data_IF_238015047802
#
_entry.id   IF_238015047802
#
_cell.length_a   1.000
_cell.length_b   1.000
_cell.length_c   1.000
_cell.angle_alpha   90.00
_cell.angle_beta   90.00
_cell.angle_gamma   90.00
#
_symmetry.space_group_name_H-M   'P 1'
#
loop_
_entity.id
_entity.type
_entity.pdbx_description
1 polymer ?
#
# COMPACT_ATOMS: atom_id res chain seq x y z
N UNK A 1 52.57 28.47 -37.54
CA UNK A 1 53.12 27.40 -38.12
C UNK A 1 52.22 26.64 -38.54
N UNK A 2 52.47 25.57 -39.99
CA UNK A 2 51.58 25.72 -40.96
C UNK A 2 50.35 25.00 -41.17
N UNK A 3 49.45 26.32 -40.95
CA UNK A 3 47.92 26.25 -42.20
C UNK A 3 48.18 25.51 -43.72
N UNK A 4 47.20 24.41 -43.57
CA UNK A 4 47.14 23.87 -45.05
C UNK A 4 45.64 23.75 -45.75
N UNK A 5 45.92 24.48 -46.77
CA UNK A 5 44.72 24.88 -47.55
C UNK A 5 44.07 23.86 -48.70
N UNK A 6 42.64 23.39 -48.38
CA UNK A 6 41.92 23.10 -49.24
C UNK A 6 40.53 23.28 -49.38
N UNK A 7 40.47 24.48 -49.85
CA UNK A 7 39.21 24.94 -50.96
C UNK A 7 37.64 24.40 -50.35
N UNK A 8 37.31 25.64 -49.89
CA UNK A 8 36.09 26.10 -49.96
C UNK A 8 35.47 26.28 -51.67
N UNK A 9 34.09 25.37 -51.79
CA UNK A 9 33.64 26.00 -52.90
C UNK A 9 31.79 25.89 -52.52
N UNK A 10 31.24 26.78 -52.65
CA UNK A 10 29.96 27.06 -53.20
C UNK A 10 28.74 26.34 -53.17
N UNK A 11 27.79 26.85 -52.50
CA UNK A 11 26.52 27.56 -52.40
C UNK A 11 25.77 26.74 -53.69
N UNK A 12 24.76 26.03 -53.51
CA UNK A 12 23.80 25.85 -54.36
C UNK A 12 22.55 25.10 -53.82
N UNK A 13 21.58 26.14 -53.31
CA UNK A 13 19.84 26.08 -53.23
C UNK A 13 19.11 24.96 -54.37
N UNK A 14 18.55 24.12 -54.24
CA UNK A 14 17.19 24.08 -54.68
C UNK A 14 16.36 22.72 -54.02
N UNK A 15 15.45 23.30 -53.60
CA UNK A 15 13.87 22.23 -53.25
C UNK A 15 13.17 21.07 -54.21
N UNK A 16 13.21 19.99 -53.14
CA UNK A 16 11.04 19.82 -53.45
C UNK A 16 11.45 18.33 -52.45
N UNK A 17 10.25 18.82 -51.44
CA UNK A 17 9.33 17.89 -50.51
C UNK A 17 9.78 16.10 -51.03
N UNK A 18 9.80 15.54 -49.74
CA UNK A 18 9.47 14.02 -50.12
C UNK A 18 9.39 13.56 -48.18
N UNK A 19 8.16 13.91 -47.96
CA UNK A 19 7.53 12.95 -47.07
C UNK A 19 7.93 11.38 -46.84
N UNK A 20 8.92 11.11 -46.20
CA UNK A 20 8.79 9.72 -45.93
C UNK A 20 8.43 9.41 -44.26
N UNK A 21 7.36 9.26 -44.02
CA UNK A 21 6.84 8.71 -42.60
C UNK A 21 7.73 7.74 -42.21
N UNK A 22 8.33 7.75 -40.68
CA UNK A 22 8.66 6.56 -39.98
C UNK A 22 7.61 5.87 -39.39
N UNK A 23 6.96 4.86 -40.14
CA UNK A 23 5.98 3.93 -39.49
C UNK A 23 7.26 2.81 -39.65
N UNK A 24 7.63 2.39 -38.78
CA UNK A 24 8.59 1.32 -38.44
C UNK A 24 9.22 1.20 -36.94
N UNK A 25 7.73 0.53 -36.40
CA UNK A 25 7.77 0.32 -34.77
C UNK A 25 6.25 -0.54 -35.09
N UNK A 26 5.92 -1.21 -35.94
CA UNK A 26 4.78 -2.47 -35.90
C UNK A 26 5.01 -3.95 -35.52
N UNK A 27 5.37 -3.85 -34.03
CA UNK A 27 4.99 -5.53 -33.74
C UNK A 27 5.41 -5.47 -32.23
N UNK A 28 4.44 -4.41 -31.43
CA UNK A 28 3.96 -4.90 -30.13
C UNK A 28 2.95 -4.20 -29.80
N UNK A 29 1.77 -5.35 -29.30
CA UNK A 29 0.43 -5.27 -29.64
C UNK A 29 0.00 -4.26 -28.64
N UNK A 30 -0.70 -3.58 -29.77
CA UNK A 30 -1.69 -2.15 -28.60
C UNK A 30 -2.84 -3.04 -28.32
N UNK A 31 -3.05 -3.41 -26.93
CA UNK A 31 -4.30 -4.47 -26.53
C UNK A 31 -5.09 -3.03 -26.48
N UNK A 32 -5.89 -3.14 -27.59
CA UNK A 32 -6.69 -2.07 -27.87
C UNK A 32 -7.36 -2.13 -26.49
N UNK A 33 -7.43 -0.59 -25.66
CA UNK A 33 -7.71 -0.48 -24.68
C UNK A 33 -9.51 -0.69 -24.78
N UNK A 34 -10.06 -0.90 -23.43
CA UNK A 34 -11.45 -1.58 -23.58
C UNK A 34 -12.61 -0.48 -23.82
N UNK A 35 -13.17 0.02 -24.55
CA UNK A 35 -13.78 1.20 -24.93
C UNK A 35 -14.85 1.13 -23.66
N UNK A 36 -14.83 2.53 -22.83
CA UNK A 36 -15.95 2.39 -21.89
C UNK A 36 -17.23 3.00 -22.46
N UNK A 37 -18.40 2.52 -21.69
CA UNK A 37 -19.77 3.62 -21.92
C UNK A 37 -20.36 4.65 -21.55
N UNK A 38 -19.33 4.78 -20.44
CA UNK A 38 -19.15 6.27 -19.69
C UNK A 38 -20.37 5.90 -18.48
N UNK A 39 -21.33 5.17 -18.32
CA UNK A 39 -22.46 5.04 -17.48
C UNK A 39 -22.48 3.44 -16.72
N UNK A 40 -21.27 2.63 -17.16
CA UNK A 40 -20.71 1.65 -15.86
C UNK A 40 -19.55 2.14 -15.25
N UNK A 41 -19.96 2.24 -14.19
CA UNK A 41 -18.87 1.85 -12.76
C UNK A 41 -18.52 0.52 -12.21
N UNK A 42 -17.39 -0.09 -12.29
CA UNK A 42 -16.85 -1.15 -12.13
C UNK A 42 -16.16 -1.21 -10.60
N UNK A 43 -16.86 -1.78 -9.60
CA UNK A 43 -15.95 -1.18 -8.08
C UNK A 43 -15.28 -2.61 -7.64
N UNK A 44 -14.15 -3.12 -7.45
CA UNK A 44 -13.48 -4.08 -6.80
C UNK A 44 -13.43 -3.96 -5.22
N UNK A 45 -13.53 -5.34 -4.70
CA UNK A 45 -13.40 -4.96 -3.08
C UNK A 45 -13.41 -6.83 -2.98
N UNK A 46 -12.88 -6.94 -1.85
CA UNK A 46 -12.58 -8.13 -0.97
C UNK A 46 -14.00 -8.65 -0.79
N UNK A 47 -14.83 -10.08 -0.56
CA UNK A 47 -15.53 -10.95 -0.84
C UNK A 47 -16.29 -9.87 0.70
N UNK A 48 -15.61 -9.44 1.56
CA UNK A 48 -16.58 -9.43 2.63
C UNK A 48 -17.06 -8.10 3.08
N UNK A 49 -17.00 -7.07 1.61
CA UNK A 49 -17.65 -5.80 1.33
C UNK A 49 -18.45 -5.66 0.23
N UNK A 50 -18.68 -7.11 -0.40
CA UNK A 50 -19.15 -7.18 -1.68
C UNK A 50 -20.64 -6.64 -1.16
N UNK A 51 -21.11 -7.42 -0.40
CA UNK A 51 -22.63 -7.16 0.06
C UNK A 51 -22.73 -5.99 0.79
N UNK A 52 -22.06 -5.00 1.30
CA UNK A 52 -22.18 -3.97 1.94
C UNK A 52 -22.16 -2.85 0.14
N UNK A 53 -21.27 -3.43 -0.54
CA UNK A 53 -21.67 -2.24 -1.53
C UNK A 53 -23.38 -2.33 -2.61
N UNK A 54 -23.10 -3.98 -2.54
CA UNK A 54 -24.79 -3.81 -3.10
C UNK A 54 -25.65 -3.49 -2.32
N UNK A 55 -25.51 -2.82 -1.18
CA UNK A 55 -26.75 -2.87 -0.42
C UNK A 55 -26.77 -1.26 -0.40
N UNK A 56 -25.80 -0.36 -0.36
CA UNK A 56 -26.07 1.10 -0.75
C UNK A 56 -25.66 1.50 -2.14
N UNK A 57 -25.37 0.68 -3.32
CA UNK A 57 -25.36 1.29 -4.82
C UNK A 57 -26.62 1.62 -5.24
N UNK A 58 -27.64 0.93 -5.19
CA UNK A 58 -28.75 1.68 -5.20
C UNK A 58 -29.44 3.07 -5.32
N UNK A 59 -28.77 3.72 -4.66
CA UNK A 59 -29.47 5.60 -4.54
C UNK A 59 -28.78 6.04 -5.72
N UNK A 60 -27.02 5.35 -5.33
CA UNK A 60 -25.94 5.99 -6.15
C UNK A 60 -26.10 6.07 -7.51
N UNK A 61 -26.79 4.79 -7.88
CA UNK A 61 -27.20 4.22 -9.31
C UNK A 61 -28.04 5.01 -9.84
N UNK A 62 -29.29 5.51 -8.97
CA UNK A 62 -30.38 6.53 -9.71
C UNK A 62 -30.09 7.89 -9.67
N UNK A 63 -29.02 8.56 -8.33
CA UNK A 63 -29.47 9.98 -8.34
C UNK A 63 -27.84 10.01 -9.71
N UNK A 64 -27.34 9.26 -9.82
CA UNK A 64 -25.91 9.57 -10.53
C UNK A 64 -26.42 9.00 -12.26
N UNK A 65 -27.84 8.44 -12.44
CA UNK A 65 -27.65 7.60 -13.63
C UNK A 65 -26.77 6.47 -14.44
N UNK A 66 -26.15 5.83 -13.47
CA UNK A 66 -25.36 5.03 -13.53
C UNK A 66 -25.30 3.24 -13.04
N UNK A 67 -24.71 2.67 -13.98
CA UNK A 67 -24.68 0.95 -13.16
C UNK A 67 -23.69 1.05 -12.56
N UNK A 68 -23.47 0.26 -11.44
CA UNK A 68 -22.00 -0.24 -10.89
C UNK A 68 -22.59 -1.51 -10.58
N UNK A 69 -21.37 -1.95 -11.27
CA UNK A 69 -21.01 -3.61 -11.22
C UNK A 69 -20.01 -4.17 -9.96
N UNK A 70 -19.88 -4.64 -9.26
CA UNK A 70 -19.48 -5.22 -7.90
C UNK A 70 -18.52 -6.50 -8.68
N UNK A 71 -17.02 -6.02 -8.73
CA UNK A 71 -16.39 -7.23 -8.63
C UNK A 71 -15.86 -7.73 -7.22
N UNK A 72 -15.91 -9.14 -7.49
CA UNK A 72 -15.09 -10.12 -6.16
C UNK A 72 -13.47 -10.24 -6.35
N UNK A 73 -12.68 -9.08 -5.93
CA UNK A 73 -11.26 -9.25 -6.85
C UNK A 73 -10.43 -8.94 -4.75
N UNK A 74 -9.44 -9.77 -4.58
CA UNK A 74 -8.91 -9.84 -3.27
C UNK A 74 -7.97 -8.25 -3.56
N UNK A 75 -8.00 -7.51 -2.62
CA UNK A 75 -7.46 -6.19 -2.37
C UNK A 75 -6.22 -6.20 -3.32
N UNK A 76 -5.24 -6.86 -2.99
CA UNK A 76 -3.66 -6.65 -3.13
C UNK A 76 -3.83 -7.75 -4.60
N UNK A 77 -4.70 -8.34 -4.75
CA UNK A 77 -5.12 -9.24 -6.50
C UNK A 77 -4.83 -7.78 -7.45
N UNK A 78 -5.88 -7.17 -6.95
CA UNK A 78 -6.20 -5.84 -7.89
C UNK A 78 -5.55 -5.40 -8.15
N UNK A 79 -4.70 -4.62 -6.99
CA UNK A 79 -3.19 -3.92 -6.59
C UNK A 79 -2.20 -4.10 -7.75
N UNK A 80 -1.66 -5.55 -7.47
CA UNK A 80 -0.80 -6.29 -7.78
C UNK A 80 -0.63 -5.93 -9.64
N UNK A 81 -2.16 -6.15 -10.27
CA UNK A 81 -2.41 -6.02 -11.93
C UNK A 81 -2.23 -4.57 -11.74
N UNK A 82 -2.52 -3.71 -11.31
CA UNK A 82 -3.34 -2.18 -12.13
C UNK A 82 -1.84 -2.04 -13.00
N UNK A 83 -0.43 -2.06 -12.76
CA UNK A 83 0.56 -1.33 -13.68
C UNK A 83 0.41 -1.88 -15.41
N UNK A 84 -0.11 -3.15 -15.14
CA UNK A 84 -0.65 -4.44 -16.62
C UNK A 84 -1.96 -4.21 -17.07
N UNK A 85 -3.07 -3.83 -16.21
CA UNK A 85 -4.38 -3.61 -16.67
C UNK A 85 -5.07 -2.31 -16.74
N UNK A 86 -4.41 -1.34 -15.79
CA UNK A 86 -4.82 0.29 -16.39
C UNK A 86 -4.53 0.49 -17.70
N UNK A 87 -3.17 0.20 -18.43
CA UNK A 87 -3.05 0.93 -19.59
C UNK A 87 -4.04 -0.24 -20.70
N UNK A 88 -4.51 -1.05 -20.35
CA UNK A 88 -5.68 -1.99 -21.18
C UNK A 88 -7.33 -1.60 -20.93
N UNK A 89 -7.28 -0.64 -19.84
CA UNK A 89 -8.90 -0.31 -18.95
C UNK A 89 -9.31 -1.56 -18.71
N UNK A 90 -8.60 -2.41 -18.44
CA UNK A 90 -9.00 -3.68 -17.80
C UNK A 90 -9.70 -3.63 -16.15
N UNK A 91 -8.59 -2.89 -15.49
CA UNK A 91 -8.85 -1.70 -14.20
C UNK A 91 -10.02 -1.99 -13.90
N UNK A 92 -10.25 -1.76 -12.44
CA UNK A 92 -12.09 -1.69 -12.07
C UNK A 92 -11.68 -0.39 -12.20
N UNK A 93 -12.77 0.80 -12.01
CA UNK A 93 -12.90 2.25 -11.91
C UNK A 93 -12.61 2.68 -10.21
N UNK A 94 -12.84 1.75 -9.58
CA UNK A 94 -13.23 2.22 -8.21
C UNK A 94 -12.52 1.04 -6.98
N UNK A 95 -11.98 1.15 -6.18
CA UNK A 95 -11.40 0.03 -5.41
C UNK A 95 -10.47 0.35 -3.96
N UNK A 96 -10.48 -0.31 -2.90
CA UNK A 96 -9.96 -0.05 -1.93
C UNK A 96 -7.89 -0.29 -1.92
N UNK A 97 -7.84 0.46 -1.36
CA UNK A 97 -5.85 0.49 -1.48
C UNK A 97 -5.94 0.26 0.51
N UNK A 98 -4.71 -0.20 0.86
CA UNK A 98 -4.13 0.53 2.22
C UNK A 98 -3.45 1.72 1.89
N UNK A 99 -3.10 2.43 3.03
CA UNK A 99 -2.98 3.88 3.02
C UNK A 99 -1.20 3.47 2.44
N UNK A 100 -0.49 2.95 3.02
CA UNK A 100 0.34 2.78 2.88
C UNK A 100 1.09 2.50 0.61
N UNK A 101 0.03 1.92 0.41
CA UNK A 101 0.17 1.63 -0.68
C UNK A 101 -0.39 3.63 -1.79
N UNK A 102 -0.64 4.20 -1.35
CA UNK A 102 -1.49 5.17 -1.95
C UNK A 102 -0.63 6.11 -2.70
N UNK A 103 0.80 6.23 -1.67
CA UNK A 103 1.92 6.91 -2.57
C UNK A 103 2.88 6.52 -2.96
N UNK A 104 3.02 5.33 -3.56
CA UNK A 104 3.19 4.41 -5.02
C UNK A 104 2.86 4.63 -5.58
N UNK A 105 1.79 4.15 -5.35
CA UNK A 105 0.29 4.09 -6.32
C UNK A 105 0.05 5.76 -7.60
N UNK A 106 0.02 6.69 -6.28
CA UNK A 106 0.07 7.47 -7.31
C UNK A 106 1.04 8.68 -7.61
N UNK A 107 2.39 8.33 -7.50
CA UNK A 107 3.09 8.80 -7.81
C UNK A 107 3.56 7.86 -9.38
N UNK A 108 2.75 6.66 -9.44
CA UNK A 108 3.35 6.04 -10.69
C UNK A 108 2.61 6.20 -11.61
N UNK A 109 1.38 6.48 -10.93
CA UNK A 109 0.54 7.20 -12.03
C UNK A 109 -0.75 6.42 -12.25
N UNK A 110 -0.75 5.00 -11.19
CA UNK A 110 -1.55 3.77 -11.56
C UNK A 110 -3.01 4.26 -10.95
N UNK A 111 -3.12 5.63 -10.06
CA UNK A 111 -4.41 5.98 -9.54
C UNK A 111 -4.41 7.92 -9.70
N UNK A 112 -5.75 7.98 -10.30
CA UNK A 112 -6.15 8.90 -10.32
C UNK A 112 -6.04 10.66 -9.31
N UNK A 113 -5.70 11.76 -9.36
CA UNK A 113 -6.04 12.79 -8.25
C UNK A 113 -7.33 12.90 -7.95
N UNK A 114 -7.90 13.16 -6.52
CA UNK A 114 -9.14 12.98 -6.02
C UNK A 114 -9.56 14.00 -5.82
N UNK A 115 -10.67 14.27 -5.68
CA UNK A 115 -11.54 15.81 -4.80
C UNK A 115 -12.01 14.90 -3.24
N UNK A 116 -11.35 15.57 -1.95
CA UNK A 116 -12.57 15.04 -0.92
C UNK A 116 -14.18 15.53 -0.67
N UNK A 117 -14.82 15.22 -1.37
CA UNK A 117 -15.92 15.80 -0.94
C UNK A 117 -16.59 15.70 0.70
N UNK A 118 -16.24 14.94 1.22
CA UNK A 118 -16.22 15.01 2.68
C UNK A 118 -15.24 15.57 3.25
N UNK A 119 -14.03 16.45 3.10
CA UNK A 119 -13.11 16.88 3.55
C UNK A 119 -13.21 17.13 4.89
N UNK A 120 -14.20 17.93 5.27
CA UNK A 120 -14.59 18.31 6.70
C UNK A 120 -14.72 17.39 7.69
N UNK A 121 -15.23 16.08 7.30
CA UNK A 121 -15.09 15.25 8.48
C UNK A 121 -13.89 14.47 8.52
N UNK A 122 -12.88 14.55 8.31
CA UNK A 122 -11.50 14.07 8.29
C UNK A 122 -10.46 14.87 9.24
N UNK A 123 -9.77 14.91 9.97
CA UNK A 123 -8.69 15.80 10.91
C UNK A 123 -7.45 15.55 9.49
N UNK A 124 -6.60 16.37 9.88
CA UNK A 124 -5.24 15.78 9.23
C UNK A 124 -4.68 15.23 8.81
N UNK A 125 -4.19 14.02 10.44
CA UNK A 125 -3.92 12.69 10.03
C UNK A 125 -4.39 12.13 9.28
N UNK A 126 -5.51 12.09 9.12
CA UNK A 126 -6.08 10.81 7.99
C UNK A 126 -5.94 11.29 6.88
N UNK A 127 -6.29 12.93 7.06
CA UNK A 127 -6.23 13.59 5.40
C UNK A 127 -4.76 13.32 4.84
N UNK A 128 -3.59 13.29 5.51
CA UNK A 128 -2.18 12.96 5.25
C UNK A 128 -1.98 11.42 4.52
N UNK A 129 -2.76 10.59 5.20
CA UNK A 129 -2.73 9.18 4.57
C UNK A 129 -3.01 9.37 3.26
N UNK A 130 -3.72 10.00 2.45
CA UNK A 130 -4.09 9.41 1.34
C UNK A 130 -3.38 10.74 0.31
N UNK A 131 -2.75 11.91 0.85
CA UNK A 131 -1.95 13.42 0.29
C UNK A 131 -0.11 13.22 -0.24
N UNK A 132 0.16 13.24 -1.20
CA UNK A 132 1.63 12.77 -1.53
C UNK A 132 1.67 14.30 -2.22
N UNK A 133 3.15 14.91 -1.57
CA UNK A 133 3.32 16.49 -2.53
C UNK A 133 2.56 17.16 -2.96
N UNK A 134 1.30 17.30 -1.99
CA UNK A 134 0.08 18.16 -1.58
C UNK A 134 -1.08 17.95 -2.63
N UNK A 135 -1.13 16.65 -3.47
CA UNK A 135 -1.99 16.21 -4.09
C UNK A 135 -2.47 14.65 -3.18
N UNK A 136 -4.23 14.64 -3.27
CA UNK A 136 -4.93 13.65 -2.73
C UNK A 136 -5.32 12.61 -3.46
N UNK A 137 -4.98 11.32 -3.34
CA UNK A 137 -4.75 10.48 -4.11
C UNK A 137 -6.22 9.23 -4.08
N UNK A 138 -6.59 9.67 -2.73
CA UNK A 138 -7.56 8.72 -2.59
C UNK A 138 -8.97 9.35 -1.40
N UNK A 139 -10.04 8.95 -0.79
CA UNK A 139 -10.69 8.99 -0.26
C UNK A 139 -9.85 8.31 0.64
N UNK A 140 -10.12 8.60 2.24
CA UNK A 140 -10.12 7.80 3.27
C UNK A 140 -11.43 6.70 3.75
N UNK A 141 -11.77 6.17 4.42
CA UNK A 141 -12.46 4.68 4.43
C UNK A 141 -12.20 4.22 6.12
N UNK A 142 -11.42 3.50 5.64
CA UNK A 142 -11.35 2.52 7.02
C UNK A 142 -9.87 3.21 7.74
N UNK A 143 -10.30 2.87 9.26
CA UNK A 143 -8.82 3.09 10.29
C UNK A 143 -8.68 1.75 10.63
N UNK A 144 -7.53 1.52 10.85
CA UNK A 144 -7.09 0.18 11.87
C UNK A 144 -5.72 -0.04 12.29
N UNK A 145 -5.57 -0.55 13.38
CA UNK A 145 -4.32 -0.29 13.92
C UNK A 145 -4.05 -2.37 14.69
N UNK A 146 -3.05 -2.86 15.26
CA UNK A 146 -2.78 -4.10 15.65
C UNK A 146 -3.87 -3.86 17.17
N UNK A 147 -4.30 -4.62 17.53
CA UNK A 147 -4.61 -4.72 18.88
C UNK A 147 -4.19 -6.56 19.17
N UNK A 148 -4.49 -6.71 20.90
CA UNK A 148 -4.32 -7.93 21.45
C UNK A 148 -5.23 -8.57 21.69
N UNK A 149 -5.64 -9.72 21.02
CA UNK A 149 -6.52 -10.65 21.40
C UNK A 149 -6.51 -11.30 23.12
N UNK A 150 -7.32 -11.93 23.35
CA UNK A 150 -7.30 -12.90 24.80
C UNK A 150 -8.61 -13.72 24.87
N UNK A 151 -7.95 -15.11 25.25
CA UNK A 151 -9.09 -16.05 25.49
C UNK A 151 -10.34 -15.79 27.12
N UNK A 152 -11.02 -14.90 27.25
CA UNK A 152 -11.88 -14.72 28.63
C UNK A 152 -12.00 -15.94 29.59
N UNK A 153 -12.00 -17.56 29.08
CA UNK A 153 -11.74 -18.96 29.50
C UNK A 153 -10.52 -19.10 29.89
N UNK A 154 -9.35 -18.88 29.63
CA UNK A 154 -8.13 -18.88 29.80
C UNK A 154 -7.31 -17.49 31.27
N UNK A 155 -8.52 -16.44 30.68
CA UNK A 155 -7.57 -15.22 31.31
C UNK A 155 -8.68 -14.10 31.51
N UNK A 156 -8.86 -13.60 32.90
CA UNK A 156 -9.60 -13.37 33.55
C UNK A 156 -9.68 -11.66 32.77
N UNK A 157 -8.97 -10.87 32.79
CA UNK A 157 -8.54 -9.66 32.69
C UNK A 157 -7.19 -9.21 32.03
N UNK A 158 -8.05 -8.37 30.19
CA UNK A 158 -6.96 -8.45 29.44
C UNK A 158 -5.55 -7.58 30.04
N UNK A 159 -4.20 -8.22 29.75
CA UNK A 159 -3.20 -7.54 30.24
C UNK A 159 -3.11 -6.13 29.90
N UNK A 160 -2.47 -5.38 30.64
CA UNK A 160 -2.21 -4.08 30.84
C UNK A 160 -0.67 -3.91 30.60
N UNK A 161 0.21 -4.87 30.44
CA UNK A 161 2.28 -4.44 30.29
C UNK A 161 2.63 -6.14 29.77
N UNK A 162 3.38 -5.64 29.14
CA UNK A 162 4.32 -6.37 28.71
C UNK A 162 4.69 -7.40 29.47
N UNK A 163 4.78 -6.56 30.96
CA UNK A 163 5.00 -7.71 32.09
C UNK A 163 4.50 -8.72 32.93
N UNK A 164 2.53 -8.41 32.52
CA UNK A 164 1.69 -9.05 32.85
C UNK A 164 2.15 -10.65 31.74
N UNK A 165 1.62 -10.20 30.65
CA UNK A 165 2.42 -10.96 29.18
C UNK A 165 3.41 -12.30 29.61
N UNK A 166 4.67 -11.61 30.45
CA UNK A 166 5.81 -12.42 30.63
C UNK A 166 4.82 -13.28 31.56
N UNK A 167 4.25 -12.87 32.70
CA UNK A 167 3.57 -13.47 33.33
C UNK A 167 2.73 -14.93 33.48
N UNK A 168 2.31 -14.67 32.20
CA UNK A 168 1.42 -15.34 31.40
C UNK A 168 2.02 -16.50 30.56
N UNK A 169 3.04 -16.43 30.15
CA UNK A 169 4.35 -16.91 29.63
C UNK A 169 5.07 -17.99 30.16
N UNK A 170 4.81 -17.48 31.65
CA UNK A 170 5.56 -18.75 32.38
C UNK A 170 4.80 -19.32 33.28
N UNK A 171 3.41 -19.28 33.09
CA UNK A 171 2.28 -20.17 33.93
C UNK A 171 2.58 -21.17 33.08
N UNK A 172 2.38 -22.28 34.04
CA UNK A 172 2.03 -23.60 33.48
C UNK A 172 1.02 -24.01 32.88
N UNK A 173 0.12 -23.89 33.77
CA UNK A 173 -1.05 -23.72 32.29
C UNK A 173 -0.80 -23.69 30.59
N UNK A 174 -0.15 -22.68 30.28
CA UNK A 174 0.28 -23.00 29.00
C UNK A 174 1.57 -23.31 28.11
N UNK A 175 1.98 -24.26 29.45
CA UNK A 175 3.28 -25.12 28.78
C UNK A 175 2.86 -25.74 27.03
N UNK A 176 4.28 -25.63 26.53
CA UNK A 176 3.46 -26.33 25.16
C UNK A 176 4.33 -27.83 25.26
N UNK A 177 2.95 -28.40 25.32
CA UNK A 177 3.41 -30.20 25.89
C UNK A 177 4.82 -30.58 24.81
N UNK A 178 4.83 -30.07 23.94
CA UNK A 178 6.02 -31.06 23.00
C UNK A 178 7.28 -30.70 22.97
N UNK A 179 7.31 -29.70 23.82
CA UNK A 179 8.51 -28.59 23.83
C UNK A 179 9.21 -28.27 25.27
N UNK A 180 10.25 -28.89 25.93
CA UNK A 180 9.99 -28.37 27.32
C UNK A 180 10.82 -27.08 27.54
N UNK A 181 10.17 -26.37 27.85
CA UNK A 181 10.97 -25.19 28.41
C UNK A 181 9.75 -23.99 27.56
N UNK A 182 9.09 -24.23 26.39
CA UNK A 182 8.25 -23.68 25.72
C UNK A 182 7.11 -23.17 25.88
N UNK A 183 6.28 -21.93 26.12
CA UNK A 183 4.82 -22.15 26.18
C UNK A 183 4.42 -21.14 25.37
N UNK A 184 2.66 -20.95 25.45
CA UNK A 184 1.91 -20.53 24.60
C UNK A 184 1.14 -19.22 25.33
N UNK A 185 1.79 -18.69 26.27
CA UNK A 185 0.63 -18.06 27.00
C UNK A 185 0.88 -16.67 26.36
N UNK A 186 1.60 -16.11 25.62
CA UNK A 186 1.41 -14.76 24.35
C UNK A 186 2.09 -15.31 23.16
N UNK A 187 1.66 -15.17 22.74
CA UNK A 187 2.23 -15.08 20.92
C UNK A 187 2.31 -14.10 20.09
N UNK A 188 3.48 -13.92 19.22
CA UNK A 188 2.79 -12.31 17.95
C UNK A 188 3.70 -13.08 17.27
N UNK A 189 3.18 -12.31 16.24
CA UNK A 189 4.08 -12.46 14.45
C UNK A 189 5.38 -11.92 14.27
N UNK A 190 6.04 -11.35 15.20
CA UNK A 190 7.14 -10.57 14.87
C UNK A 190 8.88 -10.90 14.43
N UNK A 191 8.48 -12.25 13.45
CA UNK A 191 8.91 -12.12 12.19
C UNK A 191 8.52 -11.45 10.84
N UNK A 192 7.40 -11.09 10.99
CA UNK A 192 6.55 -10.28 10.25
C UNK A 192 6.35 -8.56 10.40
N UNK A 193 7.26 -7.74 9.83
CA UNK A 193 8.06 -6.51 10.44
C UNK A 193 6.15 -5.78 10.46
N UNK A 194 5.68 -5.99 9.94
CA UNK A 194 4.11 -5.15 10.18
C UNK A 194 3.77 -5.39 11.60
N UNK A 195 4.29 -7.03 11.86
CA UNK A 195 3.28 -7.02 13.38
C UNK A 195 4.79 -6.43 14.43
N UNK A 196 5.79 -6.61 14.01
CA UNK A 196 7.43 -6.10 15.02
C UNK A 196 7.48 -4.97 14.90
N UNK A 197 6.34 -3.58 13.91
CA UNK A 197 7.17 -2.67 14.14
C UNK A 197 6.61 -1.97 15.33
N UNK A 198 5.21 -2.06 15.85
CA UNK A 198 5.19 -1.23 17.08
C UNK A 198 6.04 -1.52 18.28
N UNK A 199 6.50 -2.84 18.52
CA UNK A 199 7.67 -3.03 19.45
C UNK A 199 8.79 -2.49 19.10
N UNK A 200 9.47 -2.54 17.49
CA UNK A 200 10.50 -1.33 16.95
C UNK A 200 10.67 -0.18 17.77
N UNK A 201 9.01 0.45 17.27
CA UNK A 201 8.88 1.96 17.73
C UNK A 201 8.71 2.38 18.99
N UNK A 202 7.82 1.37 19.97
CA UNK A 202 8.28 1.54 20.97
C UNK A 202 9.76 2.17 22.18
N UNK A 203 10.56 1.14 21.47
CA UNK A 203 11.83 1.62 21.60
C UNK A 203 12.16 2.49 20.67
N UNK A 204 12.01 3.47 20.75
CA UNK A 204 12.63 4.91 19.55
C UNK A 204 13.14 4.33 18.61
N UNK A 205 12.74 2.88 17.45
CA UNK A 205 12.84 2.09 16.63
C UNK A 205 11.86 3.40 15.50
N UNK A 206 12.34 3.50 14.42
CA UNK A 206 11.49 4.32 12.99
C UNK A 206 12.45 4.25 11.74
N UNK A 207 11.17 3.98 10.55
CA UNK A 207 11.79 4.03 9.21
C UNK A 207 12.26 4.59 8.84
N UNK A 208 11.86 5.83 8.41
CA UNK A 208 12.05 6.83 7.81
C UNK A 208 12.30 8.18 8.68
N UNK A 209 13.50 8.98 8.80
CA UNK A 209 13.35 10.25 9.82
C UNK A 209 11.99 11.29 9.13
N UNK A 210 12.05 12.45 9.95
CA UNK A 210 11.10 13.71 9.75
C UNK A 210 9.80 13.08 9.29
N UNK A 211 9.26 12.03 10.79
CA UNK A 211 7.63 11.90 10.24
C UNK A 211 7.57 10.35 9.03
N UNK A 212 8.87 9.98 8.49
CA UNK A 212 8.58 8.92 7.28
C UNK A 212 9.02 9.86 6.06
N UNK A 213 9.41 10.91 6.16
CA UNK A 213 9.70 11.32 4.51
C UNK A 213 11.03 11.48 4.35
N UNK A 214 12.47 11.47 5.08
CA UNK A 214 13.52 11.33 4.74
C UNK A 214 14.15 10.15 4.67
N UNK A 215 14.07 9.70 3.52
CA UNK A 215 14.73 7.94 3.05
C UNK A 215 16.34 8.26 3.43
N UNK A 216 16.86 8.86 3.37
CA UNK A 216 18.79 8.99 3.74
C UNK A 216 18.73 8.84 5.23
N UNK A 217 17.66 8.78 6.04
CA UNK A 217 18.02 8.49 7.66
C UNK A 217 16.77 7.64 7.76
N UNK A 218 18.02 6.78 8.46
CA UNK A 218 16.94 5.24 8.94
C UNK A 218 17.48 4.85 10.31
N UNK A 219 16.28 4.42 10.76
CA UNK A 219 16.13 4.47 12.38
C UNK A 219 16.08 2.94 12.41
N UNK A 220 15.78 2.20 11.53
CA UNK A 220 15.93 0.68 12.03
C UNK A 220 17.11 0.34 12.51
N UNK A 221 18.06 0.75 12.78
CA UNK A 221 19.55 0.54 13.47
C UNK A 221 19.88 1.28 14.34
N UNK A 222 19.16 1.70 15.04
CA UNK A 222 19.42 2.82 15.96
C UNK A 222 19.77 1.58 17.17
N UNK A 223 20.07 2.21 18.62
CA UNK A 223 20.53 1.54 19.86
C UNK A 223 19.09 1.08 20.10
N UNK A 224 17.94 1.59 20.27
CA UNK A 224 16.66 1.47 20.64
C UNK A 224 16.22 -0.13 19.87
N UNK A 225 16.91 0.10 18.19
CA UNK A 225 16.03 -0.90 17.60
C UNK A 225 16.90 -2.39 17.83
N UNK A 226 18.36 -1.99 18.75
CA UNK A 226 19.01 -3.12 19.06
C UNK A 226 18.66 -3.86 20.48
N UNK A 227 18.13 -3.15 21.29
CA UNK A 227 17.15 -3.06 22.41
C UNK A 227 15.84 -3.76 22.31
N UNK A 228 15.50 -3.67 21.61
CA UNK A 228 14.15 -4.53 20.42
C UNK A 228 14.60 -6.03 20.58
N UNK A 229 15.49 -5.67 19.55
CA UNK A 229 15.73 -6.98 18.71
C UNK A 229 16.25 -7.99 19.42
N UNK A 230 16.74 -7.61 21.08
CA UNK A 230 17.17 -8.45 22.34
C UNK A 230 15.85 -8.66 23.16
N UNK A 231 15.16 -7.89 23.53
CA UNK A 231 13.95 -8.15 23.64
C UNK A 231 13.12 -9.07 22.88
N UNK A 232 12.71 -9.10 21.82
CA UNK A 232 11.82 -9.70 21.00
C UNK A 232 12.57 -11.39 21.05
N UNK A 233 14.07 -11.32 21.14
CA UNK A 233 15.09 -12.70 21.50
C UNK A 233 14.72 -13.29 22.10
N UNK A 234 14.66 -12.85 23.48
CA UNK A 234 14.20 -13.48 24.52
C UNK A 234 12.43 -14.57 24.60
N UNK A 235 11.53 -13.88 23.55
CA UNK A 235 10.28 -14.13 23.28
C UNK A 235 10.73 -15.57 22.71
N UNK A 236 10.99 -15.31 21.25
CA UNK A 236 11.55 -16.44 21.17
C UNK A 236 12.79 -18.02 21.28
N UNK A 237 13.48 -17.17 22.09
CA UNK A 237 13.42 -18.28 23.49
C UNK A 237 12.29 -19.30 23.79
N UNK A 238 11.40 -18.66 24.57
CA UNK A 238 10.29 -19.44 24.76
C UNK A 238 9.18 -19.70 24.62
N UNK A 239 8.90 -18.87 23.00
CA UNK A 239 8.02 -19.84 21.97
C UNK A 239 8.35 -21.05 21.32
N UNK A 240 7.07 -22.03 21.00
CA UNK A 240 7.53 -22.95 20.38
C UNK A 240 8.16 -22.77 18.89
#
# INVERSE_FOLDING_TARGET
MSWNWKKASVIGTLSLASVLTLTACTSGGSKDAKERDGKTIVVSVDEGYADYIKSIKGEFEKENKVTVKVKKEGMMDTLDKLSTDGPTGASPDVFLAPYDRVGGLGSEGQIAEVTLGNSKEFDDTVKKLVTIDGKTYGAPDVIETLVTYYNKDLVTDAPKTFTELEALQKDPKFAFASEPGKSVGFLAKWTDFYYGYGLIAGYDGYVFGDKGTKPSDLGLGNDGTVEELNYAKQWYGTWP
#
